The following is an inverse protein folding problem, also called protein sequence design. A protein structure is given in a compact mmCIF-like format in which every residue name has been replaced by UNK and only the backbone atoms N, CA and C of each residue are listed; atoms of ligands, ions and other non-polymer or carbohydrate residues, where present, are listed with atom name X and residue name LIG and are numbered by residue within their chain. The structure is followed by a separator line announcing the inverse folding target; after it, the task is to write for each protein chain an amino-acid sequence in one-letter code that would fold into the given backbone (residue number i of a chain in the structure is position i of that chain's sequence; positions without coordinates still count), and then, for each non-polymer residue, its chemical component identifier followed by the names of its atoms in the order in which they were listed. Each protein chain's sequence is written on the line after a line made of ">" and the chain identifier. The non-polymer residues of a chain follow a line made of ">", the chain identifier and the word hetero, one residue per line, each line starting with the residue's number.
data_IF_725157489077
#
_entry.id   IF_725157489077
#
_cell.length_a   1.000
_cell.length_b   1.000
_cell.length_c   1.000
_cell.angle_alpha   90.00
_cell.angle_beta   90.00
_cell.angle_gamma   90.00
#
_symmetry.space_group_name_H-M   'P 1'
#
loop_
_entity.id
_entity.type
_entity.pdbx_description
1 polymer ?
#
# COMPACT_ATOMS: atom_id res chain seq x y z
N UNK A 1 7.36 -11.13 -4.23
CA UNK A 1 6.37 -11.70 -4.92
C UNK A 1 6.80 -13.55 -3.76
N UNK A 2 5.62 -14.52 -3.71
CA UNK A 2 6.12 -15.83 -3.30
C UNK A 2 6.74 -16.27 -4.26
N UNK A 3 7.65 -16.78 -4.00
CA UNK A 3 9.15 -17.43 -5.02
C UNK A 3 8.00 -19.04 -4.73
N UNK A 4 7.26 -19.80 -4.22
CA UNK A 4 7.15 -21.29 -4.75
C UNK A 4 5.63 -20.70 -4.79
N UNK A 5 5.16 -19.47 -5.33
CA UNK A 5 4.24 -19.50 -6.44
C UNK A 5 4.35 -20.55 -7.84
N UNK A 6 5.18 -20.58 -8.50
CA UNK A 6 5.49 -21.31 -9.69
C UNK A 6 4.90 -22.97 -9.11
N UNK A 7 5.74 -23.21 -8.30
CA UNK A 7 5.77 -24.46 -7.69
C UNK A 7 4.16 -24.95 -7.24
N UNK A 8 3.83 -24.52 -7.14
CA UNK A 8 1.91 -24.63 -6.21
C UNK A 8 0.78 -24.79 -7.59
N UNK A 9 1.53 -23.75 -8.32
CA UNK A 9 0.55 -23.76 -9.50
C UNK A 9 0.89 -24.61 -11.23
N UNK A 10 2.14 -25.69 -10.55
CA UNK A 10 2.47 -26.41 -11.27
C UNK A 10 2.76 -25.70 -13.03
N UNK A 11 3.06 -24.68 -12.95
CA UNK A 11 3.70 -23.95 -14.13
C UNK A 11 5.52 -23.51 -14.62
N UNK A 12 5.40 -23.51 -15.84
CA UNK A 12 7.03 -22.62 -15.88
C UNK A 12 7.30 -21.46 -15.10
N UNK A 13 6.80 -20.47 -15.42
CA UNK A 13 6.87 -18.89 -15.18
C UNK A 13 5.65 -18.09 -14.75
N UNK A 14 5.95 -17.04 -13.79
CA UNK A 14 4.74 -16.29 -12.87
C UNK A 14 5.11 -15.23 -13.17
N UNK A 15 4.38 -13.57 -13.76
CA UNK A 15 4.66 -12.76 -14.35
C UNK A 15 3.85 -11.93 -13.66
N UNK A 16 4.16 -10.95 -12.81
CA UNK A 16 3.48 -9.95 -11.98
C UNK A 16 2.50 -8.87 -13.10
N UNK A 17 1.93 -9.01 -13.29
CA UNK A 17 1.37 -8.44 -14.59
C UNK A 17 0.28 -7.17 -13.92
N UNK A 18 0.48 -7.08 -12.78
CA UNK A 18 -0.52 -5.67 -11.73
C UNK A 18 -0.11 -3.95 -12.51
N UNK A 19 -0.77 -3.26 -12.72
CA UNK A 19 -0.78 -1.97 -12.84
C UNK A 19 -0.05 -1.38 -11.30
N UNK A 20 -0.57 -1.93 -10.18
CA UNK A 20 -0.61 -1.54 -9.05
C UNK A 20 0.89 -1.55 -8.23
N UNK A 21 1.50 -0.63 -7.75
CA UNK A 21 2.42 -0.66 -7.11
C UNK A 21 2.30 -2.03 -5.98
N UNK A 22 3.43 -2.71 -5.60
CA UNK A 22 3.22 -3.34 -4.40
C UNK A 22 3.78 -2.93 -3.29
N UNK A 23 3.68 -3.72 -1.82
CA UNK A 23 3.61 -3.19 -0.74
C UNK A 23 5.25 -1.90 -0.49
N UNK A 24 6.05 -2.97 -1.01
CA UNK A 24 7.57 -1.96 -0.67
C UNK A 24 7.59 -0.69 -1.50
N UNK A 25 6.87 -0.97 -2.90
CA UNK A 25 6.98 0.37 -3.52
C UNK A 25 6.02 1.52 -3.13
N UNK A 26 4.79 0.98 -2.62
CA UNK A 26 3.64 1.87 -1.77
C UNK A 26 4.91 2.68 -0.81
N UNK A 27 5.54 2.13 -0.15
CA UNK A 27 6.34 2.51 1.38
C UNK A 27 7.39 3.54 0.91
N UNK A 28 8.34 2.54 0.00
CA UNK A 28 8.98 3.61 -0.68
C UNK A 28 8.42 5.06 -1.16
N UNK A 29 7.30 4.73 -2.06
CA UNK A 29 6.43 6.18 -3.03
C UNK A 29 6.35 7.31 -1.76
N UNK A 30 5.44 6.41 -0.36
CA UNK A 30 5.23 7.54 0.82
C UNK A 30 6.56 8.11 1.35
N UNK A 31 7.71 7.25 1.51
CA UNK A 31 8.96 7.71 2.11
C UNK A 31 9.64 8.84 1.71
N UNK A 32 9.33 8.87 -0.02
CA UNK A 32 10.63 9.85 -0.94
C UNK A 32 9.50 10.91 -1.41
N UNK A 33 7.99 10.85 -0.94
CA UNK A 33 7.35 12.62 -0.97
C UNK A 33 7.22 13.14 0.24
N UNK A 34 7.14 12.79 1.44
CA UNK A 34 7.11 13.07 2.41
C UNK A 34 6.30 14.10 2.96
N UNK A 35 5.19 13.74 2.33
CA UNK A 35 3.97 14.63 2.72
C UNK A 35 3.40 14.85 4.57
N UNK A 36 3.13 15.81 4.50
CA UNK A 36 2.98 16.24 6.03
C UNK A 36 1.57 15.45 6.34
N UNK A 37 0.58 14.83 5.54
CA UNK A 37 -0.01 13.82 5.82
C UNK A 37 -0.75 12.80 4.88
N UNK A 38 -0.32 11.42 4.70
CA UNK A 38 -0.59 10.50 4.08
C UNK A 38 -2.50 9.66 4.23
N UNK A 39 -2.54 10.05 3.09
CA UNK A 39 -4.20 9.18 3.41
C UNK A 39 -4.37 7.20 2.80
N UNK A 40 -4.64 6.36 3.21
CA UNK A 40 -4.59 5.33 2.78
C UNK A 40 -6.26 4.94 2.04
N UNK A 41 -6.61 4.37 1.04
CA UNK A 41 -7.36 4.21 0.54
C UNK A 41 -7.48 2.40 -0.20
N UNK A 42 -8.52 2.09 -0.40
CA UNK A 42 -8.83 1.11 -1.46
C UNK A 42 -7.34 -0.26 -0.90
N UNK A 43 -8.63 -1.55 -0.15
CA UNK A 43 -7.46 -2.42 0.00
C UNK A 43 -7.31 -2.28 1.67
N UNK A 44 -6.43 -2.98 2.16
CA UNK A 44 -5.77 -2.82 3.25
C UNK A 44 -5.31 -1.69 3.95
N UNK A 45 -6.14 -0.78 3.89
CA UNK A 45 -5.79 0.40 3.98
C UNK A 45 -5.11 0.73 5.62
N UNK A 46 -6.24 0.48 6.45
CA UNK A 46 -5.69 0.51 7.93
C UNK A 46 -4.24 -0.09 8.30
N UNK A 47 -3.88 -1.42 7.73
CA UNK A 47 -2.74 -2.21 7.61
C UNK A 47 -1.10 -1.37 7.31
N UNK A 48 -1.91 -0.19 5.81
CA UNK A 48 -0.44 -0.26 5.13
C UNK A 48 -0.45 1.59 6.64
N UNK A 49 -1.22 2.17 6.68
CA UNK A 49 -1.20 3.32 7.60
C UNK A 49 -0.62 2.97 8.77
N UNK A 50 -0.66 1.81 9.09
CA UNK A 50 -0.07 1.26 10.63
C UNK A 50 1.59 1.25 10.38
N UNK A 51 1.70 0.31 8.83
CA UNK A 51 3.07 0.83 8.62
C UNK A 51 3.97 1.67 8.13
N UNK A 52 3.11 2.74 7.21
CA UNK A 52 3.59 4.04 7.65
C UNK A 52 4.20 4.61 8.72
N UNK A 53 3.14 4.70 9.33
CA UNK A 53 3.48 5.16 10.83
C UNK A 53 4.82 4.87 11.39
N UNK A 54 4.61 3.16 11.57
CA UNK A 54 6.05 2.83 12.20
C UNK A 54 7.17 3.18 11.44
N UNK A 55 7.43 3.30 10.53
CA UNK A 55 8.59 4.39 9.19
C UNK A 55 8.20 5.65 9.53
N UNK A 56 7.86 6.32 10.62
CA UNK A 56 7.58 7.67 10.84
C UNK A 56 6.86 8.55 10.27
N UNK A 57 6.22 8.43 9.33
CA UNK A 57 4.92 9.00 8.71
C UNK A 57 3.76 9.26 9.09
N UNK A 58 3.46 10.34 9.09
CA UNK A 58 1.78 10.67 9.17
C UNK A 58 0.97 10.19 8.53
N UNK A 59 0.47 9.22 8.95
CA UNK A 59 -0.62 8.45 8.01
C UNK A 59 -2.23 8.11 8.79
N UNK A 60 -3.00 8.15 8.05
CA UNK A 60 -4.22 7.22 8.37
C UNK A 60 -5.39 6.63 7.56
N UNK A 61 -6.30 5.97 7.73
CA UNK A 61 -7.09 5.30 6.65
C UNK A 61 -8.22 6.25 6.58
N UNK A 62 -8.76 6.43 5.05
CA UNK A 62 -9.48 7.56 4.97
C UNK A 62 -10.82 6.69 4.81
N UNK A 63 -11.78 6.63 5.98
CA UNK A 63 -12.85 6.09 6.19
C UNK A 63 -14.08 6.60 5.03
N UNK A 64 -15.25 6.05 4.63
CA UNK A 64 -16.38 6.47 3.94
C UNK A 64 -17.35 7.86 4.70
N UNK A 65 -16.63 8.03 6.01
CA UNK A 65 -17.33 9.40 6.85
C UNK A 65 -16.63 10.49 6.79
N UNK A 66 -15.33 10.60 6.66
CA UNK A 66 -14.58 11.45 6.28
C UNK A 66 -14.54 12.11 5.53
N UNK A 67 -15.39 13.48 6.07
CA UNK A 67 -15.63 14.63 5.03
C UNK A 67 -14.68 15.75 5.48
N UNK A 68 -13.88 15.44 5.01
CA UNK A 68 -12.19 16.32 4.72
C UNK A 68 -12.67 17.72 5.27
N UNK A 69 -13.40 18.11 4.13
CA UNK A 69 -14.04 19.20 4.14
C UNK A 69 -14.62 19.74 2.99
N UNK A 70 -15.90 20.03 2.91
CA UNK A 70 -16.94 20.67 1.75
C UNK A 70 -17.34 21.88 1.87
N UNK A 71 -16.77 22.66 2.20
CA UNK A 71 -16.71 23.55 3.23
C UNK A 71 -16.52 23.46 4.59
#
# INVERSE_FOLDING_TARGET
>A
MDASLKDRLEVDAVFPLSDHADFEELCCYAEQVNASMTYTVLGFDEELAMHLRRRGLRAKPLAQVDQLRLF
#
